data_IF_191536333997
#
_entry.id   IF_191536333997
#
_cell.length_a   1.000
_cell.length_b   1.000
_cell.length_c   1.000
_cell.angle_alpha   90.00
_cell.angle_beta   90.00
_cell.angle_gamma   90.00
#
_symmetry.space_group_name_H-M   'P 1'
#
loop_
_entity.id
_entity.type
_entity.pdbx_description
1 polymer ?
#
# COMPACT_ATOMS: atom_id res chain seq x y z
N UNK A 1 -5.46 -17.79 -0.25
CA UNK A 1 -4.38 -17.53 0.91
C UNK A 1 -5.41 -16.71 2.45
N UNK A 2 -4.44 -17.04 3.47
CA UNK A 2 -5.10 -16.82 4.80
C UNK A 2 -4.38 -15.43 5.35
N UNK A 3 -5.06 -14.73 5.95
CA UNK A 3 -4.39 -13.82 6.73
C UNK A 3 -3.12 -13.95 7.44
N UNK A 4 -2.86 -15.27 8.22
CA UNK A 4 -2.21 -15.62 8.69
C UNK A 4 -0.77 -16.27 8.02
N UNK A 5 -1.07 -16.12 6.77
CA UNK A 5 0.15 -16.58 5.89
C UNK A 5 0.44 -15.35 5.40
N UNK A 6 -0.14 -14.39 5.46
CA UNK A 6 0.71 -13.03 4.97
C UNK A 6 2.02 -12.32 5.90
N UNK A 7 3.22 -12.58 4.85
CA UNK A 7 4.97 -11.95 5.41
C UNK A 7 4.63 -10.32 4.87
N UNK A 8 4.29 -10.16 3.99
CA UNK A 8 4.66 -9.10 3.75
C UNK A 8 3.35 -8.62 2.67
N UNK A 9 3.12 -6.81 2.94
CA UNK A 9 2.35 -6.25 2.00
C UNK A 9 3.26 -4.93 1.67
N UNK A 10 2.78 -4.84 0.15
CA UNK A 10 3.26 -3.95 -0.44
C UNK A 10 2.20 -3.07 -1.12
N UNK A 11 2.37 -1.71 -1.45
CA UNK A 11 1.25 -0.63 -1.43
C UNK A 11 2.35 0.55 -2.56
N UNK A 12 1.35 0.46 -3.26
CA UNK A 12 2.29 1.65 -4.64
C UNK A 12 1.00 2.26 -4.84
N UNK A 13 0.84 3.45 -5.19
CA UNK A 13 -0.07 4.44 -5.66
C UNK A 13 0.70 5.42 -6.87
N UNK A 14 0.33 5.17 -8.67
CA UNK A 14 1.16 5.66 -9.06
C UNK A 14 0.37 6.75 -10.48
N UNK A 15 0.99 7.44 -11.15
CA UNK A 15 0.36 8.05 -12.17
C UNK A 15 1.08 8.28 -13.21
N UNK A 16 1.25 8.28 -14.86
CA UNK A 16 1.67 8.05 -15.71
C UNK A 16 3.01 7.86 -15.20
N UNK A 17 3.45 7.09 -14.98
CA UNK A 17 5.18 6.66 -14.63
C UNK A 17 5.53 7.35 -13.02
N UNK A 18 4.50 8.28 -12.89
CA UNK A 18 5.28 9.18 -11.18
C UNK A 18 4.30 8.26 -9.95
N UNK A 19 5.63 8.08 -8.93
CA UNK A 19 4.66 7.26 -7.73
C UNK A 19 4.53 8.54 -6.58
N UNK A 20 3.02 8.22 -6.08
CA UNK A 20 2.82 9.15 -5.02
C UNK A 20 3.31 8.22 -3.67
N UNK A 21 3.32 6.89 -3.92
CA UNK A 21 3.38 6.39 -2.55
C UNK A 21 4.32 4.76 -3.28
N UNK A 22 5.06 4.55 -2.35
CA UNK A 22 5.94 2.69 -2.20
C UNK A 22 5.69 2.97 -0.63
N UNK A 23 5.15 1.38 -0.27
CA UNK A 23 5.22 1.10 0.97
C UNK A 23 5.29 -0.31 0.60
N UNK A 24 6.12 -0.98 1.80
CA UNK A 24 5.96 -2.03 1.94
C UNK A 24 6.46 -2.17 3.70
N UNK A 25 5.57 -3.30 4.35
CA UNK A 25 5.35 -3.82 5.27
C UNK A 25 5.51 -4.86 5.38
N UNK A 26 6.82 -5.69 6.75
CA UNK A 26 6.78 -7.25 7.02
C UNK A 26 6.32 -7.80 8.43
N UNK A 27 6.16 -8.94 8.44
CA UNK A 27 5.32 -9.11 9.59
C UNK A 27 6.68 -9.46 10.70
N UNK A 28 7.97 -9.43 10.05
CA UNK A 28 9.33 -9.30 11.02
C UNK A 28 9.23 -8.23 11.44
N UNK A 29 8.81 -6.83 10.78
CA UNK A 29 9.18 -5.22 11.36
C UNK A 29 9.93 -4.18 10.05
N UNK A 30 10.55 -5.01 9.04
CA UNK A 30 10.87 -4.82 7.93
C UNK A 30 9.80 -3.55 7.47
N UNK A 31 10.44 -2.15 6.85
CA UNK A 31 9.38 -1.49 6.54
C UNK A 31 10.45 -0.38 5.43
N UNK A 32 9.50 -0.19 4.29
CA UNK A 32 10.24 0.71 3.57
C UNK A 32 8.91 2.11 2.85
N UNK A 33 9.58 3.35 2.87
CA UNK A 33 8.32 3.95 2.66
C UNK A 33 8.87 5.27 1.57
N UNK A 34 8.07 5.57 0.36
CA UNK A 34 8.46 6.90 -0.31
C UNK A 34 6.75 7.10 -0.10
N UNK A 35 6.86 8.57 0.13
CA UNK A 35 6.11 9.30 -0.40
C UNK A 35 4.89 9.68 0.68
N UNK A 36 3.77 10.24 0.54
CA UNK A 36 2.60 10.43 1.32
C UNK A 36 1.39 10.32 0.69
N UNK A 37 1.30 10.07 -0.57
CA UNK A 37 0.06 9.52 -1.63
C UNK A 37 -0.19 10.43 -2.62
N UNK A 38 0.60 11.89 -2.68
CA UNK A 38 0.30 12.87 -3.06
C UNK A 38 1.58 12.90 -4.36
N UNK A 39 0.86 13.58 -5.54
CA UNK A 39 1.82 13.31 -6.45
C UNK A 39 2.54 15.13 -6.52
N UNK A 40 4.19 15.23 -6.89
CA UNK A 40 4.73 14.02 -6.93
C UNK A 40 5.52 13.47 -5.49
N UNK A 41 6.00 12.31 -5.54
CA UNK A 41 6.31 11.60 -4.30
C UNK A 41 7.46 12.34 -3.81
N UNK A 42 7.80 12.35 -2.13
CA UNK A 42 8.86 12.95 -1.82
C UNK A 42 9.92 11.68 -2.65
N UNK A 43 10.93 12.39 -2.55
CA UNK A 43 12.38 11.94 -3.09
C UNK A 43 13.05 10.96 -1.82
N UNK A 44 12.69 11.37 -0.80
CA UNK A 44 13.19 10.59 0.52
C UNK A 44 12.28 9.26 0.50
N UNK A 45 13.35 8.35 0.55
CA UNK A 45 12.76 7.16 1.44
C UNK A 45 13.60 6.42 2.71
N UNK A 46 12.47 6.17 3.24
CA UNK A 46 12.83 5.75 4.91
C UNK A 46 12.89 3.69 4.58
N UNK A 47 13.64 3.61 4.91
CA UNK A 47 14.11 2.07 5.27
C UNK A 47 14.71 1.53 6.74
N UNK A 48 13.84 0.82 7.43
CA UNK A 48 14.09 0.25 9.25
C UNK A 48 13.82 -0.41 9.05
N UNK A 49 14.21 -1.51 10.55
CA UNK A 49 13.06 -2.27 11.09
C UNK A 49 12.46 -1.75 12.27
N UNK A 50 11.07 -1.67 12.53
CA UNK A 50 9.98 -1.25 13.24
C UNK A 50 9.70 -2.25 14.41
N UNK A 51 8.94 -1.41 14.90
CA UNK A 51 8.14 -2.73 15.75
C UNK A 51 7.18 -3.15 15.41
N UNK A 52 7.14 -4.95 14.91
CA UNK A 52 6.49 -5.84 14.26
C UNK A 52 4.92 -5.43 14.55
N UNK A 53 4.48 -4.97 15.66
CA UNK A 53 2.97 -4.65 15.78
C UNK A 53 1.98 -4.07 15.00
N UNK A 54 2.98 -2.88 14.44
CA UNK A 54 2.39 -2.38 13.23
C UNK A 54 1.98 -3.12 11.89
N UNK A 55 2.60 -3.98 11.32
CA UNK A 55 2.11 -5.05 10.69
C UNK A 55 0.54 -5.49 11.24
N UNK A 56 0.75 -6.16 12.63
CA UNK A 56 -0.13 -6.70 12.94
C UNK A 56 -1.98 -5.99 13.35
N UNK A 57 -1.24 -4.87 13.73
CA UNK A 57 -2.51 -3.70 13.51
C UNK A 57 -2.94 -3.30 12.12
N UNK A 58 -2.23 -3.51 11.42
CA UNK A 58 -2.77 -3.11 10.19
C UNK A 58 -3.30 -4.74 9.48
N UNK A 59 -2.98 -5.75 9.69
CA UNK A 59 -3.28 -6.75 9.00
C UNK A 59 -4.91 -7.24 9.83
N UNK A 60 -4.87 -6.79 11.43
CA UNK A 60 -6.60 -6.77 11.75
C UNK A 60 -7.64 -6.25 11.20
N UNK A 61 -7.24 -5.26 10.02
CA UNK A 61 -8.45 -4.82 9.28
C UNK A 61 -8.56 -5.53 8.52
N UNK A 62 -8.22 -6.50 8.00
CA UNK A 62 -8.32 -7.23 6.86
C UNK A 62 -9.17 -8.79 6.77
N UNK A 63 -10.23 -8.69 5.87
CA UNK A 63 -11.19 -9.67 5.95
C UNK A 63 -10.82 -10.82 5.02
N UNK A 64 -10.57 -11.83 5.09
CA UNK A 64 -10.26 -12.52 3.77
C UNK A 64 -11.41 -12.95 2.98
N UNK A 65 -12.07 -13.25 3.02
CA UNK A 65 -13.03 -13.06 2.16
C UNK A 65 -13.01 -11.78 0.79
N UNK A 66 -12.12 -10.82 1.09
CA UNK A 66 -11.71 -9.92 -0.03
C UNK A 66 -10.73 -10.88 -0.70
N UNK A 67 -10.09 -11.35 -0.48
CA UNK A 67 -8.87 -12.00 -1.06
C UNK A 67 -9.23 -12.77 -2.28
N UNK A 68 -10.59 -13.64 -2.72
CA UNK A 68 -11.23 -13.87 -3.94
C UNK A 68 -11.45 -13.29 -4.80
N UNK A 69 -11.41 -11.89 -4.85
CA UNK A 69 -11.26 -10.89 -5.62
C UNK A 69 -10.85 -9.89 -6.21
N UNK A 70 -9.11 -11.09 -5.93
CA UNK A 70 -7.79 -10.32 -6.29
C UNK A 70 -8.08 -10.46 -7.49
N UNK A 71 -7.53 -9.57 -8.18
CA UNK A 71 -7.67 -9.02 -10.25
C UNK A 71 -6.93 -7.93 -9.57
N UNK A 72 -7.39 -7.50 -11.51
CA UNK A 72 -6.58 -5.83 -12.16
C UNK A 72 -8.00 -5.46 -12.33
N UNK A 73 -8.47 -4.44 -11.97
CA UNK A 73 -9.80 -3.91 -12.48
C UNK A 73 -9.49 -2.71 -13.11
N UNK A 74 -9.72 -2.53 -14.41
CA UNK A 74 -9.54 -1.29 -15.29
C UNK A 74 -11.06 -0.30 -15.34
N UNK A 75 -10.69 0.98 -14.87
CA UNK A 75 -12.20 1.85 -15.63
C UNK A 75 -12.16 1.55 -16.83
N UNK A 76 -13.70 1.75 -17.52
CA UNK A 76 -14.04 1.21 -18.67
C UNK A 76 -13.78 2.94 -19.66
N UNK A 77 -13.89 3.95 -18.66
CA UNK A 77 -13.56 5.49 -19.15
C UNK A 77 -12.03 5.76 -18.77
N UNK A 78 -11.37 5.42 -19.48
CA UNK A 78 -9.71 5.87 -19.16
C UNK A 78 -9.32 7.40 -19.84
N UNK A 79 -10.40 9.08 -19.86
CA UNK A 79 -10.16 9.87 -19.99
C UNK A 79 -9.91 10.95 -18.65
N UNK A 80 -10.14 10.07 -17.87
CA UNK A 80 -10.02 10.75 -16.28
C UNK A 80 -8.19 10.71 -15.91
N UNK A 81 -8.04 11.05 -14.96
CA UNK A 81 -6.50 11.59 -14.14
C UNK A 81 -6.01 9.76 -14.07
N UNK A 82 -5.10 9.03 -14.36
CA UNK A 82 -4.44 7.66 -15.08
C UNK A 82 -3.88 7.66 -13.41
N UNK A 83 -4.51 6.83 -12.63
CA UNK A 83 -3.88 7.12 -10.99
C UNK A 83 -4.37 5.38 -10.82
N UNK A 84 -3.61 4.36 -10.24
CA UNK A 84 -2.96 3.22 -9.85
C UNK A 84 -2.89 2.93 -8.90
N UNK A 85 -4.18 1.95 -8.16
CA UNK A 85 -3.76 1.77 -6.68
C UNK A 85 -3.21 0.17 -7.15
N UNK A 86 -2.25 -0.31 -6.40
CA UNK A 86 -1.77 -2.07 -5.98
C UNK A 86 -1.41 -1.75 -4.69
N UNK A 87 -2.25 -3.15 -4.54
CA UNK A 87 -1.69 -3.68 -3.04
C UNK A 87 -1.57 -5.14 -3.10
N UNK A 88 -0.36 -6.03 -2.84
CA UNK A 88 0.45 -6.90 -3.19
C UNK A 88 -0.03 -7.68 -1.50
N UNK A 89 -0.01 -8.64 -1.45
CA UNK A 89 -0.23 -9.62 -0.22
C UNK A 89 0.83 -11.20 -0.57
N UNK A 90 1.82 -10.76 0.20
CA UNK A 90 2.89 -12.24 -0.09
C UNK A 90 2.91 -13.13 1.19
N UNK A 91 3.37 -14.35 0.69
CA UNK A 91 3.19 -15.45 1.59
C UNK A 91 4.46 -15.70 1.95
N UNK A 92 5.23 -16.53 2.59
CA UNK A 92 6.86 -16.89 2.79
C UNK A 92 7.50 -17.42 1.27
N UNK A 93 6.45 -17.78 0.15
CA UNK A 93 7.25 -18.34 -1.08
C UNK A 93 7.57 -17.49 -1.60
N UNK A 94 6.98 -16.02 -1.41
CA UNK A 94 7.20 -15.07 -2.11
C UNK A 94 5.96 -14.80 -3.30
N UNK A 95 4.53 -15.63 -3.17
CA UNK A 95 3.57 -15.51 -4.31
C UNK A 95 3.34 -14.62 -3.61
N UNK A 96 2.73 -13.25 -4.73
CA UNK A 96 1.73 -12.75 -4.81
C UNK A 96 0.20 -12.62 -4.75
N UNK A 97 -0.45 -12.23 -3.70
CA UNK A 97 -1.91 -11.79 -4.43
C UNK A 97 -2.14 -10.78 -4.43
N UNK A 98 -2.77 -10.19 -5.75
CA UNK A 98 -2.36 -8.84 -6.09
C UNK A 98 -4.06 -8.25 -6.42
N UNK A 99 -4.13 -7.00 -5.59
CA UNK A 99 -5.51 -6.10 -6.12
C UNK A 99 -4.45 -4.50 -6.98
N UNK A 100 -4.96 -4.54 -8.06
CA UNK A 100 -4.81 -3.30 -8.90
C UNK A 100 -5.99 -2.80 -9.56
N UNK A 101 -5.94 -1.58 -9.18
CA UNK A 101 -7.23 -0.63 -9.37
C UNK A 101 -7.11 0.77 -10.34
N UNK A 102 -6.94 0.51 -11.44
CA UNK A 102 -6.60 1.20 -12.56
C UNK A 102 -7.31 2.79 -12.96
N UNK A 103 -6.85 3.89 -13.04
CA UNK A 103 -8.19 5.29 -13.59
C UNK A 103 -9.29 5.49 -12.44
N UNK A 104 -8.75 5.09 -10.68
CA UNK A 104 -9.77 5.12 -9.80
C UNK A 104 -10.87 4.63 -10.31
N UNK A 105 -10.75 3.22 -10.02
CA UNK A 105 -11.74 2.54 -10.31
C UNK A 105 -12.92 2.59 -9.77
N UNK A 106 -14.27 3.80 -10.21
CA UNK A 106 -15.12 3.77 -9.31
C UNK A 106 -16.23 2.31 -10.51
N UNK A 107 -16.78 1.23 -10.22
CA UNK A 107 -16.89 -0.02 -11.77
C UNK A 107 -18.23 -0.16 -10.56
N UNK A 108 -19.49 -0.77 -10.89
CA UNK A 108 -20.46 -1.58 -10.53
C UNK A 108 -19.68 -3.27 -10.06
N UNK A 109 -18.21 -3.18 -10.76
CA UNK A 109 -18.20 -4.69 -10.77
C UNK A 109 -16.73 -4.79 -9.28
N UNK A 110 -16.21 -3.15 -9.31
CA UNK A 110 -15.62 -3.31 -7.98
C UNK A 110 -16.20 -3.05 -6.66
N UNK A 111 -17.39 -2.82 -6.62
CA UNK A 111 -18.59 -2.77 -5.57
C UNK A 111 -18.33 -1.35 -4.50
N UNK A 112 -17.71 -2.62 -3.23
CA UNK A 112 -16.90 -1.51 -2.07
C UNK A 112 -15.71 -2.02 -2.22
N UNK A 113 -15.26 -2.47 -2.91
CA UNK A 113 -13.58 -3.28 -2.79
C UNK A 113 -12.73 -2.41 -2.90
N UNK A 114 -13.03 -1.45 -3.84
CA UNK A 114 -11.95 -0.12 -3.85
C UNK A 114 -12.14 0.76 -2.88
N UNK A 115 -13.27 1.54 -2.06
CA UNK A 115 -13.46 2.09 -0.76
C UNK A 115 -12.65 1.14 0.29
N UNK A 116 -12.52 0.06 0.55
CA UNK A 116 -12.49 -1.04 1.31
C UNK A 116 -10.91 -0.68 1.48
N UNK A 117 -10.08 -0.94 0.20
CA UNK A 117 -8.88 -0.79 -0.25
C UNK A 117 -8.04 1.07 0.16
N UNK A 118 -8.56 1.70 -0.35
CA UNK A 118 -8.54 2.95 -0.14
C UNK A 118 -8.65 3.60 1.67
N UNK A 119 -9.04 2.61 2.46
CA UNK A 119 -9.33 2.85 3.87
C UNK A 119 -8.28 1.96 4.32
N UNK A 120 -7.92 0.70 3.60
CA UNK A 120 -6.82 0.37 4.15
C UNK A 120 -5.30 0.78 3.88
N UNK A 121 -5.06 1.28 2.87
CA UNK A 121 -3.90 2.32 2.43
C UNK A 121 -3.93 3.63 3.28
N UNK A 122 -5.12 4.07 3.32
CA UNK A 122 -5.12 5.63 4.52
C UNK A 122 -4.86 4.92 6.25
N UNK A 123 -4.64 3.30 6.30
CA UNK A 123 -4.84 3.06 8.05
C UNK A 123 -3.04 2.79 7.52
N UNK A 124 -2.17 2.27 6.86
CA UNK A 124 -1.49 1.89 6.21
C UNK A 124 0.03 3.29 6.58
N UNK A 125 -0.80 4.06 6.15
CA UNK A 125 -0.06 5.86 5.72
C UNK A 125 -0.19 6.55 7.15
N UNK A 126 -1.32 6.25 7.95
CA UNK A 126 -1.28 6.89 9.76
C UNK A 126 -0.75 5.64 10.10
N UNK A 127 0.04 4.42 10.03
CA UNK A 127 0.54 3.79 11.70
C UNK A 127 1.79 4.31 11.04
N UNK A 128 2.47 4.77 9.58
CA UNK A 128 3.76 4.53 9.12
C UNK A 128 4.12 6.33 9.61
N UNK A 129 3.13 7.07 9.40
CA UNK A 129 3.75 8.84 9.59
C UNK A 129 4.58 9.18 10.15
N UNK A 130 4.46 8.78 11.86
CA UNK A 130 5.35 8.85 12.42
C UNK A 130 6.81 8.90 12.53
N UNK A 131 6.83 7.37 12.26
CA UNK A 131 8.32 7.16 11.69
C UNK A 131 8.83 7.82 10.47
N UNK A 132 7.94 7.66 9.48
CA UNK A 132 8.44 8.45 8.06
C UNK A 132 9.07 9.41 8.72
N UNK A 133 8.62 10.61 9.15
CA UNK A 133 8.77 12.09 8.96
C UNK A 133 10.09 12.03 10.32
N UNK A 134 10.06 11.00 11.55
CA UNK A 134 11.30 10.92 12.07
C UNK A 134 12.47 10.61 11.37
N UNK A 135 12.31 9.87 10.37
CA UNK A 135 13.48 9.50 9.51
C UNK A 135 13.78 9.87 8.70
N UNK A 136 12.61 10.89 8.08
CA UNK A 136 13.03 12.40 6.99
C UNK A 136 14.15 13.08 7.90
N UNK A 137 13.48 13.63 9.22
CA UNK A 137 13.93 14.74 9.74
C UNK A 137 15.28 14.12 10.27
N UNK A 138 16.09 13.14 10.62
CA UNK A 138 17.09 12.20 10.96
C UNK A 138 18.01 12.71 9.50
N UNK A 139 17.56 12.77 8.38
CA UNK A 139 18.15 11.99 7.55
C UNK A 139 18.66 14.04 7.37
N UNK A 140 17.77 14.82 6.88
CA UNK A 140 18.07 16.25 7.37
C UNK A 140 19.20 16.55 8.09
N UNK A 141 19.03 16.34 9.31
CA UNK A 141 20.02 16.73 10.23
C UNK A 141 20.91 16.28 9.72
N UNK A 142 21.49 15.08 9.20
CA UNK A 142 22.74 14.60 9.18
C UNK A 142 23.45 15.32 7.75
N UNK A 143 22.61 16.38 6.92
CA UNK A 143 22.88 16.93 6.49
C UNK A 143 23.33 18.50 6.46
#
# INVERSE_FOLDING_TARGET
MKISEIEKIRIDVQSEGNSALSLMISRIGEMMRQGNGNFPANEYVACSDIDPNIFLQLIEELDEDVFKFAAVYDHPDKSGQPITYSIAFQDKDEKPLIFEFRFGTETKDTGELLPYFENFISKALILTNDWYALEEQEEKDLH
#
